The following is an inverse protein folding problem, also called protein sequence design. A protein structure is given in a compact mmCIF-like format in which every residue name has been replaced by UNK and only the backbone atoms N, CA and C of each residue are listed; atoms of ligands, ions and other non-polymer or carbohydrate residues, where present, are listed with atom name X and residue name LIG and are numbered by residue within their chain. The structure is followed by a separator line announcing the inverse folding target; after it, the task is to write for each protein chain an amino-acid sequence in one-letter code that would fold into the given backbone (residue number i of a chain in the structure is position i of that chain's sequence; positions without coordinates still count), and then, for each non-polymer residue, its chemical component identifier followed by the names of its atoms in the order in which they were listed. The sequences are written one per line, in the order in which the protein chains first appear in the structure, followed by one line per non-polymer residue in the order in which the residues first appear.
data_IF_956808375359
#
_entry.id   IF_956808375359
#
_cell.length_a   1.000
_cell.length_b   1.000
_cell.length_c   1.000
_cell.angle_alpha   90.00
_cell.angle_beta   90.00
_cell.angle_gamma   90.00
#
_symmetry.space_group_name_H-M   'P 1'
#
loop_
_entity.id
_entity.type
_entity.pdbx_description
1 polymer ?
#
# COMPACT_ATOMS: atom_id res chain seq x y z
N UNK A 1 -4.74 12.96 -14.82
CA UNK A 1 -4.06 12.31 -14.44
C UNK A 1 -5.42 12.02 -13.16
N UNK A 2 -4.84 10.37 -12.66
CA UNK A 2 -6.03 9.73 -11.92
C UNK A 2 -5.31 9.48 -10.24
N UNK A 3 -6.17 9.78 -9.56
CA UNK A 3 -5.91 9.51 -7.99
C UNK A 3 -5.34 8.41 -8.08
N UNK A 4 -5.31 8.19 -6.60
CA UNK A 4 -4.58 6.17 -5.83
C UNK A 4 -6.10 5.93 -5.40
N UNK A 5 -7.32 6.58 -5.76
CA UNK A 5 -8.43 5.56 -5.98
C UNK A 5 -8.47 5.15 -7.04
N UNK A 6 -8.74 5.67 -7.94
CA UNK A 6 -8.61 5.26 -9.48
C UNK A 6 -8.32 4.39 -9.97
N UNK A 7 -6.93 4.90 -9.54
CA UNK A 7 -5.61 3.64 -10.43
C UNK A 7 -6.39 2.50 -9.74
N UNK A 8 -6.89 2.16 -8.41
CA UNK A 8 -6.86 0.92 -7.40
C UNK A 8 -8.26 -0.20 -8.19
N UNK A 9 -9.18 1.42 -8.47
CA UNK A 9 -10.50 1.10 -9.07
C UNK A 9 -10.44 0.28 -10.70
N UNK A 10 -9.17 0.50 -11.49
CA UNK A 10 -9.06 0.32 -13.08
C UNK A 10 -8.01 -0.84 -13.04
N UNK A 11 -7.08 -1.08 -12.03
CA UNK A 11 -6.36 -1.98 -12.66
C UNK A 11 -6.33 -3.24 -12.01
N UNK A 12 -5.85 -3.84 -13.25
CA UNK A 12 -6.04 -5.77 -12.89
C UNK A 12 -5.22 -5.94 -12.25
N UNK A 13 -3.84 -5.81 -11.47
CA UNK A 13 -3.31 -6.66 -10.52
C UNK A 13 -3.82 -6.10 -8.93
N UNK A 14 -4.78 -5.10 -9.02
CA UNK A 14 -5.42 -4.47 -7.78
C UNK A 14 -6.46 -4.81 -7.41
N UNK A 15 -6.76 -6.23 -7.89
CA UNK A 15 -8.53 -6.13 -7.76
C UNK A 15 -8.75 -6.70 -6.09
N UNK A 16 -7.90 -7.31 -5.63
CA UNK A 16 -8.07 -7.81 -3.98
C UNK A 16 -7.71 -6.20 -3.10
N UNK A 17 -6.79 -5.73 -3.57
CA UNK A 17 -6.30 -4.34 -3.40
C UNK A 17 -7.91 -3.31 -3.18
N UNK A 18 -8.93 -3.19 -4.38
CA UNK A 18 -10.23 -2.11 -4.55
C UNK A 18 -11.16 -3.00 -3.65
N UNK A 19 -11.18 -4.00 -3.50
CA UNK A 19 -12.18 -4.56 -2.58
C UNK A 19 -12.07 -4.15 -1.05
N UNK A 20 -10.73 -4.55 -0.97
CA UNK A 20 -10.40 -3.91 0.86
C UNK A 20 -10.44 -2.15 0.96
N UNK A 21 -10.36 -1.70 0.04
CA UNK A 21 -10.12 -0.15 -0.06
C UNK A 21 -11.67 -0.06 0.08
N UNK A 22 -12.50 -0.33 -0.95
CA UNK A 22 -13.79 0.25 -0.91
C UNK A 22 -14.88 -0.63 0.63
N UNK A 23 -13.90 -1.76 1.52
CA UNK A 23 -14.93 -2.36 2.67
C UNK A 23 -14.48 -1.38 3.40
N UNK A 24 -13.19 -1.06 3.68
CA UNK A 24 -12.49 -0.11 4.73
C UNK A 24 -13.52 1.20 4.61
N UNK A 25 -14.02 2.10 3.54
CA UNK A 25 -13.84 3.24 3.32
C UNK A 25 -12.74 3.95 2.88
N UNK A 26 -11.79 3.46 2.76
CA UNK A 26 -10.15 4.45 2.45
C UNK A 26 -10.00 4.83 0.91
N UNK A 27 -11.57 4.87 0.58
CA UNK A 27 -11.37 5.31 -1.15
C UNK A 27 -11.53 6.86 -1.01
N UNK A 28 -11.66 7.26 0.10
CA UNK A 28 -12.25 8.87 0.29
C UNK A 28 -11.08 9.41 1.00
N UNK A 29 -9.85 8.78 1.67
CA UNK A 29 -8.39 9.30 1.99
C UNK A 29 -7.87 9.02 0.81
N UNK A 30 -7.98 8.05 0.12
CA UNK A 30 -7.22 8.26 -1.12
C UNK A 30 -7.46 8.83 -1.95
N UNK A 31 -8.55 9.39 -2.29
CA UNK A 31 -8.86 10.93 -3.42
C UNK A 31 -9.09 12.17 -2.83
N UNK A 32 -8.29 12.21 -1.32
CA UNK A 32 -8.42 13.34 -1.30
C UNK A 32 -6.92 13.97 -1.95
N UNK A 33 -6.41 15.18 -1.75
CA UNK A 33 -5.69 15.68 -2.10
C UNK A 33 -3.74 15.36 -1.69
N UNK A 34 -3.67 14.64 -0.49
CA UNK A 34 -2.54 14.22 -0.68
C UNK A 34 -1.41 15.04 -0.13
N UNK A 35 -0.31 15.30 -0.94
CA UNK A 35 0.18 14.13 -1.51
C UNK A 35 0.64 12.46 -0.51
N UNK A 36 0.24 11.42 -1.05
CA UNK A 36 0.30 10.44 -0.31
C UNK A 36 1.52 9.40 -1.01
N UNK A 37 2.19 8.30 -0.25
CA UNK A 37 3.02 7.20 -1.28
C UNK A 37 2.03 5.67 -0.62
N UNK A 38 1.59 5.16 -1.16
CA UNK A 38 0.89 3.71 -1.30
C UNK A 38 1.71 2.73 -1.90
N UNK A 39 1.99 1.90 -0.92
CA UNK A 39 2.79 0.61 -1.28
C UNK A 39 2.04 -0.37 -1.98
N UNK A 40 1.26 -0.35 -2.84
CA UNK A 40 0.11 -1.04 -2.95
C UNK A 40 0.26 -2.69 -3.55
N UNK A 41 -0.02 -3.79 -2.54
CA UNK A 41 0.20 -4.94 -2.44
C UNK A 41 -0.60 -5.40 -3.92
N UNK A 42 0.20 -6.41 -4.54
CA UNK A 42 -0.86 -6.92 -6.02
C UNK A 42 -1.58 -8.23 -5.44
N UNK A 43 -2.71 -8.39 -6.40
CA UNK A 43 -2.99 -9.93 -5.80
C UNK A 43 -2.34 -10.66 -5.98
N UNK A 44 -1.19 -11.15 -6.24
CA UNK A 44 -0.42 -12.38 -5.88
C UNK A 44 0.45 -11.85 -4.13
N UNK A 45 0.40 -10.86 -4.20
CA UNK A 45 0.77 -10.64 -2.72
C UNK A 45 -0.19 -10.78 -1.47
N UNK A 46 -1.92 -10.53 -2.16
CA UNK A 46 -2.51 -11.19 -1.46
C UNK A 46 -2.89 -12.86 -1.15
N UNK A 47 -2.43 -13.75 -2.08
CA UNK A 47 -2.13 -14.94 -2.46
C UNK A 47 -0.99 -15.46 -1.39
N UNK A 48 -0.17 -14.76 -1.13
CA UNK A 48 0.80 -15.19 0.07
C UNK A 48 0.16 -15.01 1.31
N UNK A 49 -0.75 -14.44 1.87
CA UNK A 49 -1.51 -14.30 2.97
C UNK A 49 -2.46 -15.50 3.39
N UNK A 50 -2.25 -15.72 4.69
CA UNK A 50 -2.58 -17.28 5.02
C UNK A 50 -4.41 -17.51 4.27
N UNK A 51 -4.80 -18.94 3.99
CA UNK A 51 -6.09 -18.88 3.47
C UNK A 51 -7.60 -18.25 4.28
N UNK A 52 -8.35 -17.59 3.89
CA UNK A 52 -9.19 -17.25 4.65
C UNK A 52 -9.22 -16.08 5.68
N UNK A 53 -7.74 -15.44 5.47
CA UNK A 53 -7.50 -14.26 6.09
C UNK A 53 -8.37 -13.32 4.83
N UNK A 54 -8.09 -12.84 3.83
CA UNK A 54 -8.56 -12.09 3.51
C UNK A 54 -9.94 -11.66 3.35
N UNK A 55 -10.95 -12.57 3.32
CA UNK A 55 -12.36 -12.90 3.31
C UNK A 55 -12.33 -12.83 4.63
N UNK A 56 -11.81 -13.00 6.20
CA UNK A 56 -12.31 -12.29 7.05
C UNK A 56 -12.24 -11.17 7.22
N UNK A 57 -11.30 -10.37 7.04
CA UNK A 57 -10.63 -9.20 6.89
C UNK A 57 -12.22 -8.06 6.22
N UNK A 58 -12.78 -9.07 5.23
CA UNK A 58 -13.48 -8.52 4.25
C UNK A 58 -15.10 -8.07 4.97
N UNK A 59 -15.10 -8.73 6.38
CA UNK A 59 -16.20 -8.94 6.78
C UNK A 59 -16.63 -7.57 7.31
N UNK A 60 -17.70 -7.45 7.96
CA UNK A 60 -18.15 -6.03 7.64
C UNK A 60 -17.27 -5.43 9.34
N UNK A 61 -18.00 -6.48 10.17
CA UNK A 61 -17.23 -6.37 12.05
C UNK A 61 -15.49 -6.37 11.46
N UNK A 62 -15.10 -6.34 10.46
CA UNK A 62 -13.42 -6.74 10.81
C UNK A 62 -13.06 -5.05 9.97
N UNK A 63 -13.84 -4.10 10.02
CA UNK A 63 -13.62 -2.57 8.89
C UNK A 63 -12.45 -2.21 9.57
N UNK A 64 -12.68 -1.80 10.81
CA UNK A 64 -10.94 -1.37 11.26
C UNK A 64 -9.67 -2.21 11.17
N UNK A 65 -9.91 -3.25 11.14
CA UNK A 65 -8.86 -4.00 11.17
C UNK A 65 -8.31 -4.08 9.82
N UNK A 66 -9.55 -3.97 8.74
CA UNK A 66 -8.62 -3.98 7.13
C UNK A 66 -8.57 -2.77 7.03
N UNK A 67 -9.24 -1.27 7.78
CA UNK A 67 -8.55 -0.07 7.56
C UNK A 67 -7.06 -0.17 8.04
N UNK A 68 -6.47 -0.73 9.20
CA UNK A 68 -5.45 -0.43 10.01
C UNK A 68 -4.58 -1.32 8.93
N UNK A 69 -4.73 -2.40 8.43
CA UNK A 69 -3.76 -3.00 7.85
C UNK A 69 -3.62 -2.06 6.38
N UNK A 70 -4.61 -1.36 5.83
CA UNK A 70 -4.11 -1.03 4.64
C UNK A 70 -3.41 0.43 4.92
N UNK A 71 -3.80 1.24 5.77
CA UNK A 71 -3.65 2.07 6.43
C UNK A 71 -1.61 1.74 6.62
N UNK A 72 -0.96 0.76 6.94
CA UNK A 72 0.14 0.25 7.15
C UNK A 72 1.06 0.28 5.81
N UNK A 73 0.34 0.41 5.06
CA UNK A 73 0.77 0.45 3.32
C UNK A 73 0.51 1.69 2.87
N UNK A 74 -0.08 3.08 3.28
CA UNK A 74 0.18 4.62 3.41
C UNK A 74 1.20 4.98 4.03
N UNK A 75 1.77 6.16 3.49
CA UNK A 75 2.64 7.13 4.16
C UNK A 75 2.22 8.83 3.66
N UNK A 76 2.38 9.49 4.54
CA UNK A 76 2.54 10.74 3.83
C UNK A 76 3.40 11.30 3.52
N UNK A 77 2.94 12.31 2.45
CA UNK A 77 4.11 12.73 1.29
C UNK A 77 4.34 11.99 -0.13
N UNK A 78 5.14 12.35 -0.55
CA UNK A 78 5.24 11.90 -2.17
C UNK A 78 6.86 11.73 -1.85
N UNK A 79 7.17 10.17 -2.15
CA UNK A 79 8.59 9.28 -1.36
C UNK A 79 8.40 8.85 -2.77
N UNK A 80 9.49 9.35 -3.33
CA UNK A 80 9.79 8.31 -5.25
C UNK A 80 11.12 6.95 -4.42
N UNK A 81 10.95 6.16 -5.39
CA UNK A 81 11.74 5.08 -5.21
C UNK A 81 13.49 5.71 -5.15
N UNK A 82 14.07 6.69 -5.62
CA UNK A 82 15.36 6.74 -5.17
C UNK A 82 15.14 7.58 -4.06
N UNK A 83 14.32 7.71 -3.12
CA UNK A 83 15.00 8.97 -1.23
C UNK A 83 14.28 7.31 -1.12
N UNK A 84 14.47 6.19 -0.94
CA UNK A 84 14.27 5.14 -0.05
C UNK A 84 15.68 4.51 0.00
N UNK A 85 15.87 4.80 1.47
CA UNK A 85 17.29 4.88 1.65
C UNK A 85 17.32 3.71 2.80
N UNK A 86 18.62 2.73 2.88
CA UNK A 86 18.94 1.66 3.93
C UNK A 86 19.10 2.02 4.83
N UNK A 87 17.99 1.86 5.87
CA UNK A 87 18.41 2.28 7.33
C UNK A 87 17.53 3.49 7.61
N UNK A 88 17.01 3.80 6.90
CA UNK A 88 16.28 4.95 7.95
C UNK A 88 14.56 4.38 8.04
N UNK A 89 13.64 4.92 7.90
CA UNK A 89 12.31 4.58 8.41
C UNK A 89 11.19 5.19 7.74
N UNK A 90 10.14 4.93 7.43
CA UNK A 90 8.93 5.51 6.97
C UNK A 90 7.72 5.25 7.99
N UNK A 91 7.24 6.74 8.32
CA UNK A 91 6.30 6.37 9.24
C UNK A 91 4.70 6.65 8.40
N UNK A 92 4.20 5.37 8.52
CA UNK A 92 2.61 5.60 7.95
C UNK A 92 1.36 6.22 8.36
N UNK A 93 0.40 6.90 7.79
CA UNK A 93 -0.81 7.26 8.31
C UNK A 93 -1.25 6.84 9.50
N UNK A 94 -1.16 5.73 10.18
CA UNK A 94 -1.64 5.13 11.57
C UNK A 94 -0.64 5.08 12.86
N UNK A 95 0.62 5.63 11.85
CA UNK A 95 1.45 6.12 12.71
C UNK A 95 2.51 4.76 13.09
N UNK A 96 2.75 3.61 12.49
CA UNK A 96 3.91 2.91 12.12
C UNK A 96 4.72 3.09 11.70
N UNK A 97 6.33 2.83 11.83
CA UNK A 97 7.44 2.77 11.20
C UNK A 97 7.83 1.94 10.57
N UNK A 98 7.50 1.95 9.43
CA UNK A 98 8.53 0.89 8.48
C UNK A 98 10.11 0.85 8.10
N UNK A 99 11.02 -0.18 8.13
CA UNK A 99 12.59 -0.16 8.73
C UNK A 99 12.61 -0.07 7.02
N UNK A 100 13.25 0.21 5.87
CA UNK A 100 13.60 0.33 4.93
C UNK A 100 15.24 -0.14 4.35
N UNK A 101 15.35 -1.22 4.06
CA UNK A 101 16.08 -1.96 3.51
C UNK A 101 16.85 -1.96 2.24
N UNK A 102 17.72 -1.51 1.93
CA UNK A 102 18.57 -1.46 0.36
C UNK A 102 19.90 -2.87 0.08
N UNK A 103 19.49 -3.81 -0.75
CA UNK A 103 20.65 -4.59 -1.26
C UNK A 103 20.78 -4.97 -2.80
N UNK A 104 21.78 -4.54 -3.07
CA UNK A 104 22.19 -4.55 -4.49
C UNK A 104 21.18 -3.76 -5.35
N UNK A 105 20.43 -2.52 -5.21
CA UNK A 105 19.46 -2.00 -5.96
C UNK A 105 18.27 -2.41 -5.48
N UNK A 106 17.72 -3.29 -4.89
CA UNK A 106 16.88 -3.75 -4.22
C UNK A 106 16.29 -3.07 -2.99
N UNK A 107 14.63 -2.57 -3.21
CA UNK A 107 14.66 -2.02 -1.80
C UNK A 107 13.34 -2.81 -1.35
N UNK A 108 13.63 -3.27 -0.36
CA UNK A 108 12.44 -3.59 0.91
C UNK A 108 11.86 -2.74 2.06
N UNK A 109 11.05 -2.75 2.13
CA UNK A 109 10.02 -1.98 3.76
C UNK A 109 9.45 -2.78 4.54
N UNK A 110 9.93 -2.84 5.86
CA UNK A 110 9.84 -4.52 6.53
C UNK A 110 9.92 -5.09 5.71
N UNK A 111 10.04 -6.33 5.76
CA UNK A 111 9.58 -7.45 4.83
C UNK A 111 9.58 -7.59 3.09
N UNK A 112 8.98 -6.46 2.94
CA UNK A 112 8.64 -6.31 1.75
C UNK A 112 9.10 -6.26 0.57
N UNK A 113 9.30 -6.87 -0.78
CA UNK A 113 10.32 -6.33 -1.23
C UNK A 113 9.25 -4.84 -2.48
N UNK A 114 10.12 -4.07 -2.77
CA UNK A 114 9.15 -2.97 -3.82
C UNK A 114 9.28 -2.89 -4.78
N UNK A 115 8.77 -2.89 -5.96
CA UNK A 115 9.33 -2.80 -7.39
C UNK A 115 9.81 -1.51 -7.69
N UNK A 116 10.25 -1.22 -8.89
CA UNK A 116 10.99 -0.11 -8.89
C UNK A 116 10.06 0.84 -10.27
N UNK A 117 10.04 1.67 -10.53
CA UNK A 117 9.27 2.80 -10.95
C UNK A 117 7.87 2.72 -10.45
N UNK A 118 7.78 3.91 -9.77
CA UNK A 118 6.42 4.08 -9.09
C UNK A 118 5.30 4.42 -10.13
N UNK A 119 4.31 4.60 -9.81
CA UNK A 119 3.63 5.16 -10.80
C UNK A 119 3.04 6.12 -10.32
N UNK A 120 3.37 7.02 -11.25
CA UNK A 120 2.84 9.11 -10.43
C UNK A 120 1.25 9.39 -10.79
N UNK A 121 1.03 9.67 -9.84
CA UNK A 121 -0.35 9.96 -10.26
C UNK A 121 -1.06 11.72 -9.35
N UNK A 122 -2.10 12.40 -9.48
CA UNK A 122 -2.26 13.09 -9.28
C UNK A 122 -1.88 13.82 -7.92
N UNK A 123 -2.89 12.96 -6.61
CA UNK A 123 -2.40 13.18 -5.71
C UNK A 123 -1.29 12.48 -4.15
N UNK A 124 -0.09 11.91 -5.60
CA UNK A 124 0.97 11.01 -4.85
C UNK A 124 1.70 10.02 -5.95
N UNK A 125 2.05 8.64 -5.24
CA UNK A 125 3.25 7.88 -5.87
C UNK A 125 2.96 6.32 -5.37
N UNK A 126 2.46 5.26 -6.65
CA UNK A 126 1.92 3.85 -6.24
C UNK A 126 3.46 2.92 -6.44
N UNK A 127 3.54 2.49 -5.32
CA UNK A 127 4.62 1.81 -5.58
C UNK A 127 4.40 0.13 -5.35
N UNK A 128 4.66 -0.84 -6.17
CA UNK A 128 3.95 -2.05 -6.24
C UNK A 128 4.84 -3.05 -5.42
N UNK A 129 3.98 -3.51 -4.48
CA UNK A 129 4.57 -4.21 -3.27
C UNK A 129 4.49 -5.98 -3.78
N UNK A 130 5.59 -6.88 -3.25
CA UNK A 130 5.08 -8.19 -3.60
C UNK A 130 4.53 -9.17 -2.28
N UNK A 131 4.39 -8.20 -1.66
CA UNK A 131 3.76 -8.87 0.33
C UNK A 131 3.15 -7.83 0.57
N UNK A 132 1.92 -8.08 1.76
CA UNK A 132 1.01 -7.47 2.38
C UNK A 132 1.80 -6.89 3.50
N UNK A 133 1.97 -6.12 3.85
CA UNK A 133 2.86 -5.44 5.42
C UNK A 133 1.81 -5.89 6.96
N UNK A 134 2.40 -7.07 7.67
CA UNK A 134 1.07 -6.84 8.52
C UNK A 134 1.59 -6.45 10.11
#
# INVERSE_FOLDING_TARGET
MSNITQVVNTDKNLKTLKKGVHASDLDQLLSSSGPFTFFAPSDLAFDKLKKGMMDDLLEPQNRSKLADLLNNHIVNGKISFTELKDGDNLTTVNGRKLPIAVTNGKVSIGDTAIVANPLKISNGLIHSADAVML
#
